data_IF_065405207804
#
_entry.id   IF_065405207804
#
_cell.length_a   1.000
_cell.length_b   1.000
_cell.length_c   1.000
_cell.angle_alpha   90.00
_cell.angle_beta   90.00
_cell.angle_gamma   90.00
#
_symmetry.space_group_name_H-M   'P 1'
#
loop_
_entity.id
_entity.type
_entity.pdbx_description
1 polymer ?
#
# COMPACT_ATOMS: atom_id res chain seq x y z
N UNK A 1 -46.67 -24.52 -11.66
CA UNK A 1 -45.90 -23.46 -11.67
C UNK A 1 -45.36 -22.74 -10.36
N UNK A 2 -44.38 -23.15 -9.54
CA UNK A 2 -43.74 -22.11 -8.72
C UNK A 2 -42.52 -21.83 -9.13
N UNK A 3 -42.57 -20.55 -9.57
CA UNK A 3 -41.94 -19.22 -9.52
C UNK A 3 -40.98 -19.61 -8.15
N UNK A 4 -39.59 -19.83 -8.26
CA UNK A 4 -38.65 -19.27 -6.95
C UNK A 4 -38.58 -18.01 -7.05
N UNK A 5 -39.10 -17.89 -5.93
CA UNK A 5 -39.33 -16.23 -5.25
C UNK A 5 -37.46 -15.95 -5.55
N UNK A 6 -37.64 -15.03 -5.55
CA UNK A 6 -36.12 -14.34 -5.78
C UNK A 6 -35.68 -13.70 -4.18
N UNK A 7 -34.36 -13.75 -3.81
CA UNK A 7 -34.04 -13.53 -2.74
C UNK A 7 -33.93 -12.32 -1.90
N UNK A 8 -34.44 -11.36 -2.70
CA UNK A 8 -35.11 -9.95 -1.87
C UNK A 8 -36.86 -10.18 -1.79
N UNK A 9 -37.01 -10.90 -2.34
CA UNK A 9 -38.76 -10.82 -2.57
C UNK A 9 -39.24 -11.62 -0.89
N UNK A 10 -37.75 -12.80 -1.25
CA UNK A 10 -38.57 -13.65 0.35
C UNK A 10 -37.44 -12.95 1.49
N UNK A 11 -36.38 -11.71 1.43
CA UNK A 11 -36.36 -11.00 1.89
C UNK A 11 -37.39 -10.09 2.59
N UNK A 12 -38.30 -9.33 1.91
CA UNK A 12 -39.25 -8.49 1.98
C UNK A 12 -40.02 -9.14 3.13
N UNK A 13 -40.57 -10.38 2.70
CA UNK A 13 -41.61 -11.24 3.76
C UNK A 13 -40.87 -11.62 4.75
N UNK A 14 -39.98 -11.69 5.14
CA UNK A 14 -39.68 -12.49 6.54
C UNK A 14 -39.10 -10.81 7.09
N UNK A 15 -38.67 -10.11 6.61
CA UNK A 15 -38.36 -8.69 7.05
C UNK A 15 -39.74 -7.74 7.37
N UNK A 16 -40.77 -8.44 6.62
CA UNK A 16 -41.93 -7.92 7.14
C UNK A 16 -42.64 -8.54 7.91
N UNK A 17 -42.72 -9.94 8.71
CA UNK A 17 -42.89 -10.52 9.62
C UNK A 17 -41.96 -10.08 11.00
N UNK A 18 -41.03 -9.85 11.18
CA UNK A 18 -39.88 -8.98 12.16
C UNK A 18 -40.16 -8.03 12.32
N UNK A 19 -41.19 -6.95 11.23
CA UNK A 19 -41.03 -5.56 11.71
C UNK A 19 -43.31 -5.49 12.09
N UNK A 20 -43.57 -6.55 11.80
CA UNK A 20 -44.75 -6.48 12.57
C UNK A 20 -45.02 -7.11 13.67
N UNK A 21 -43.96 -8.06 14.07
CA UNK A 21 -43.60 -8.40 15.59
C UNK A 21 -43.13 -7.33 16.46
N UNK A 22 -42.02 -6.49 15.99
CA UNK A 22 -41.86 -5.20 16.46
C UNK A 22 -42.91 -3.86 17.02
N UNK A 23 -42.87 -3.38 15.52
CA UNK A 23 -44.64 -2.60 16.05
C UNK A 23 -45.51 -3.11 16.96
N UNK A 24 -45.95 -4.46 17.35
CA UNK A 24 -46.87 -4.75 18.40
C UNK A 24 -45.74 -4.78 19.51
N UNK A 25 -44.43 -4.79 19.72
CA UNK A 25 -44.20 -4.82 21.07
C UNK A 25 -43.92 -3.49 21.66
N UNK A 26 -43.57 -2.41 20.58
CA UNK A 26 -43.41 -1.06 20.52
C UNK A 26 -44.46 -0.59 20.80
N UNK A 27 -45.94 -1.21 20.51
CA UNK A 27 -46.84 -0.31 20.48
C UNK A 27 -47.68 -0.78 21.96
N UNK A 28 -46.79 -1.94 22.98
CA UNK A 28 -47.56 -2.02 24.23
C UNK A 28 -47.45 -1.18 25.29
N UNK A 29 -49.01 -0.77 25.84
CA UNK A 29 -48.91 -0.07 26.74
C UNK A 29 -48.57 -0.07 27.94
N UNK A 30 -47.88 -1.33 28.43
CA UNK A 30 -47.18 -1.19 29.80
C UNK A 30 -45.26 -1.15 29.19
N UNK A 31 -45.08 -1.36 28.08
CA UNK A 31 -44.01 -1.02 26.89
C UNK A 31 -43.24 -2.18 26.78
N UNK A 32 -42.39 -2.56 26.01
CA UNK A 32 -41.97 -3.84 25.29
C UNK A 32 -41.31 -4.96 26.10
N UNK A 33 -41.59 -6.03 25.81
CA UNK A 33 -40.03 -7.10 26.55
C UNK A 33 -38.96 -6.85 25.75
N UNK A 34 -38.01 -6.46 26.79
CA UNK A 34 -36.87 -5.99 26.16
C UNK A 34 -36.00 -6.97 25.27
N UNK A 35 -35.81 -8.53 26.15
CA UNK A 35 -35.54 -9.39 25.94
C UNK A 35 -36.20 -9.61 24.11
N UNK A 36 -37.53 -10.04 24.01
CA UNK A 36 -37.77 -10.28 22.68
C UNK A 36 -38.16 -9.10 21.76
N UNK A 37 -38.20 -7.92 21.83
CA UNK A 37 -37.32 -6.60 21.23
C UNK A 37 -36.22 -6.82 20.64
N UNK A 38 -34.97 -7.11 21.89
CA UNK A 38 -33.78 -7.45 20.89
C UNK A 38 -33.55 -9.03 20.24
N UNK A 39 -34.30 -9.97 20.53
CA UNK A 39 -34.32 -11.29 19.70
C UNK A 39 -34.43 -10.83 18.48
N UNK A 40 -35.94 -10.38 18.03
CA UNK A 40 -36.73 -9.71 17.07
C UNK A 40 -35.88 -8.51 16.14
N UNK A 41 -35.29 -7.94 16.67
CA UNK A 41 -33.97 -6.56 15.93
C UNK A 41 -32.99 -7.29 15.89
N UNK A 42 -32.22 -8.42 16.26
CA UNK A 42 -31.12 -9.09 15.68
C UNK A 42 -31.73 -9.77 15.31
N UNK A 43 -33.25 -10.83 14.75
CA UNK A 43 -33.29 -11.27 13.48
C UNK A 43 -33.50 -10.81 12.29
N UNK A 44 -34.43 -9.53 12.44
CA UNK A 44 -34.30 -8.61 11.02
C UNK A 44 -33.22 -8.15 10.79
N UNK A 45 -32.26 -7.47 11.63
CA UNK A 45 -30.81 -7.57 10.67
C UNK A 45 -29.82 -8.78 9.79
N UNK A 46 -29.89 -10.19 10.68
CA UNK A 46 -29.64 -11.21 10.02
C UNK A 46 -30.11 -11.47 9.18
N UNK A 47 -31.37 -11.24 8.60
CA UNK A 47 -32.49 -11.26 7.27
C UNK A 47 -31.63 -10.36 6.14
N UNK A 48 -31.33 -9.25 6.64
CA UNK A 48 -31.26 -8.06 5.69
C UNK A 48 -29.32 -8.58 5.38
N UNK A 49 -28.82 -8.76 6.86
CA UNK A 49 -27.15 -9.48 5.57
C UNK A 49 -27.45 -10.65 4.76
N UNK A 50 -28.17 -11.26 5.33
CA UNK A 50 -28.24 -12.33 4.22
C UNK A 50 -28.77 -11.96 2.96
N UNK A 51 -29.80 -10.90 2.84
CA UNK A 51 -29.83 -10.52 1.36
C UNK A 51 -29.22 -9.72 1.00
N UNK A 52 -28.29 -8.99 1.39
CA UNK A 52 -27.24 -8.23 0.94
C UNK A 52 -27.91 -6.79 0.74
N UNK A 53 -28.76 -6.78 1.76
CA UNK A 53 -29.28 -5.30 2.06
C UNK A 53 -28.91 -4.60 3.21
N UNK A 54 -27.61 -3.85 3.13
CA UNK A 54 -26.76 -3.32 3.98
C UNK A 54 -27.42 -2.01 4.41
N UNK A 55 -28.29 -1.00 3.70
CA UNK A 55 -28.78 -0.16 4.61
C UNK A 55 -29.88 -0.23 5.21
N UNK A 56 -30.14 -1.33 5.24
CA UNK A 56 -31.47 -1.94 5.94
C UNK A 56 -30.90 -2.46 7.30
N UNK A 57 -30.02 -3.15 6.98
CA UNK A 57 -28.99 -3.91 7.95
C UNK A 57 -28.52 -3.11 9.00
N UNK A 58 -28.12 -1.83 8.73
CA UNK A 58 -27.40 -0.82 9.47
C UNK A 58 -28.69 0.24 10.19
N UNK A 59 -29.58 0.57 9.96
CA UNK A 59 -31.29 0.41 10.23
C UNK A 59 -31.63 -0.19 11.51
N UNK A 60 -31.24 -1.38 11.30
CA UNK A 60 -32.02 -2.83 12.17
C UNK A 60 -30.76 -3.17 13.05
N UNK A 61 -29.34 -2.92 12.98
CA UNK A 61 -28.47 -2.60 13.81
C UNK A 61 -28.48 -1.68 14.92
N UNK A 62 -28.55 -0.02 14.32
CA UNK A 62 -29.43 1.03 15.46
C UNK A 62 -30.53 0.20 16.20
N UNK A 63 -31.56 -0.14 15.74
CA UNK A 63 -32.76 -0.55 16.75
C UNK A 63 -32.26 -1.37 17.41
N UNK A 64 -31.26 -2.87 17.38
CA UNK A 64 -30.96 -3.83 18.07
C UNK A 64 -29.92 -2.67 19.14
N UNK A 65 -29.82 -1.77 18.31
CA UNK A 65 -28.67 -1.30 19.76
C UNK A 65 -29.83 -0.35 21.11
N UNK A 66 -30.86 0.02 20.52
CA UNK A 66 -31.87 0.94 21.14
C UNK A 66 -32.13 -0.26 22.12
N UNK A 67 -32.85 -1.52 21.85
CA UNK A 67 -33.50 -2.31 22.07
C UNK A 67 -32.55 -3.18 23.51
N UNK A 68 -31.06 -3.09 23.22
CA UNK A 68 -29.75 -3.47 24.12
C UNK A 68 -29.97 -2.17 25.03
N UNK A 69 -30.15 -1.22 24.83
CA UNK A 69 -29.53 0.32 25.95
C UNK A 69 -30.72 -0.24 26.73
N UNK A 70 -32.19 -0.58 26.49
CA UNK A 70 -33.19 -0.72 27.11
C UNK A 70 -32.79 -1.82 28.26
N UNK A 71 -32.79 -2.76 27.52
CA UNK A 71 -32.05 -4.15 28.32
C UNK A 71 -31.21 -3.93 29.45
N UNK A 72 -30.03 -3.16 29.15
CA UNK A 72 -29.21 -3.13 30.32
C UNK A 72 -29.73 -1.77 31.17
N UNK A 73 -30.86 -1.35 30.91
CA UNK A 73 -31.38 0.03 31.71
C UNK A 73 -30.44 1.07 31.74
N UNK A 74 -29.76 1.13 30.17
CA UNK A 74 -29.03 2.56 30.09
C UNK A 74 -29.42 3.68 29.57
N UNK A 75 -31.03 3.51 28.92
CA UNK A 75 -32.38 3.84 28.25
C UNK A 75 -33.47 3.63 29.05
N UNK A 76 -33.96 4.87 29.42
CA UNK A 76 -35.97 4.67 29.54
C UNK A 76 -36.34 4.59 28.94
N UNK A 77 -37.90 3.75 28.93
CA UNK A 77 -38.96 4.02 27.87
C UNK A 77 -40.00 4.70 28.26
N UNK A 78 -39.41 5.93 27.63
CA UNK A 78 -40.73 7.16 28.07
C UNK A 78 -41.25 7.40 27.22
N UNK A 79 -42.00 8.15 26.88
CA UNK A 79 -43.07 8.66 25.38
C UNK A 79 -42.04 9.29 23.74
N UNK A 80 -40.98 9.68 24.43
CA UNK A 80 -40.05 10.02 23.14
C UNK A 80 -39.30 8.84 22.61
N UNK A 81 -39.06 7.88 23.35
CA UNK A 81 -38.04 6.83 22.84
C UNK A 81 -38.91 5.94 22.46
N UNK A 82 -40.56 5.88 23.02
CA UNK A 82 -41.72 4.65 22.43
C UNK A 82 -42.10 5.41 20.96
N UNK A 83 -41.62 7.06 20.95
CA UNK A 83 -42.49 7.72 19.57
C UNK A 83 -40.89 7.43 18.66
N UNK A 84 -39.85 7.58 19.19
CA UNK A 84 -38.85 7.05 18.06
C UNK A 84 -38.47 5.93 17.77
N UNK A 85 -39.11 5.03 18.38
CA UNK A 85 -39.09 3.34 18.31
C UNK A 85 -40.24 3.53 17.06
N UNK A 86 -41.36 3.81 17.36
CA UNK A 86 -42.34 3.50 16.41
C UNK A 86 -42.57 4.30 14.79
N UNK A 87 -41.51 5.63 14.64
CA UNK A 87 -40.90 6.12 13.67
C UNK A 87 -40.15 5.29 12.70
N UNK A 88 -38.98 4.57 13.42
CA UNK A 88 -38.26 3.98 12.88
C UNK A 88 -38.34 2.91 12.18
N UNK A 89 -39.24 1.69 13.26
CA UNK A 89 -40.23 1.01 12.21
C UNK A 89 -40.79 0.77 11.26
N UNK A 90 -41.49 2.03 10.93
CA UNK A 90 -42.69 2.58 10.28
C UNK A 90 -41.78 3.18 8.96
N UNK A 91 -40.56 3.33 9.26
CA UNK A 91 -39.64 3.87 8.21
C UNK A 91 -39.08 2.61 7.85
N UNK A 92 -38.83 1.48 8.49
CA UNK A 92 -38.04 0.54 8.41
C UNK A 92 -39.22 -0.04 7.26
N UNK A 93 -40.65 -0.38 7.78
CA UNK A 93 -41.54 -0.60 7.01
C UNK A 93 -41.45 -0.65 5.24
N UNK A 94 -41.30 0.59 5.15
CA UNK A 94 -41.49 1.53 3.78
C UNK A 94 -40.27 0.89 2.82
N UNK A 95 -38.97 1.29 3.65
CA UNK A 95 -37.63 0.86 3.21
C UNK A 95 -37.51 -0.53 2.87
N UNK A 96 -38.24 -1.31 3.63
CA UNK A 96 -38.11 -3.03 2.89
C UNK A 96 -39.09 -3.29 1.79
N UNK A 97 -40.28 -2.52 2.10
CA UNK A 97 -41.40 -2.69 1.05
C UNK A 97 -40.64 -2.15 -0.64
N UNK A 98 -39.82 -1.34 -0.71
CA UNK A 98 -38.57 -0.19 -1.77
C UNK A 98 -37.12 -1.70 -2.24
N UNK A 99 -37.18 -2.84 -1.30
CA UNK A 99 -35.98 -3.13 -1.59
C UNK A 99 -35.60 -3.46 -2.70
N UNK A 100 -36.46 -4.10 -3.64
CA UNK A 100 -36.33 -4.26 -5.24
C UNK A 100 -35.91 -3.19 -6.21
N UNK A 101 -36.46 -1.79 -5.63
CA UNK A 101 -36.44 -0.52 -6.15
C UNK A 101 -35.72 0.68 -5.35
N UNK A 102 -34.90 0.22 -5.17
CA UNK A 102 -33.47 1.06 -4.20
C UNK A 102 -33.02 2.22 -5.04
N UNK A 103 -32.85 3.60 -4.14
CA UNK A 103 -32.15 4.48 -4.93
C UNK A 103 -31.49 4.98 -4.02
N UNK A 104 -30.82 6.11 -4.08
CA UNK A 104 -30.13 7.16 -3.23
C UNK A 104 -30.78 8.25 -1.91
N UNK A 105 -32.09 8.18 -2.64
CA UNK A 105 -32.97 8.91 -1.51
C UNK A 105 -33.65 7.83 -0.27
N UNK A 106 -33.81 6.49 -0.67
CA UNK A 106 -33.94 5.30 1.18
C UNK A 106 -32.38 5.03 1.22
N UNK A 107 -31.54 5.04 0.90
CA UNK A 107 -29.94 5.03 1.41
C UNK A 107 -29.97 6.49 2.89
N UNK A 108 -30.26 7.55 2.07
CA UNK A 108 -30.46 8.51 2.87
C UNK A 108 -31.30 8.26 4.19
N UNK A 109 -32.74 7.79 3.73
CA UNK A 109 -33.48 7.49 4.83
C UNK A 109 -33.17 6.52 6.04
N UNK A 110 -32.70 5.55 5.04
CA UNK A 110 -32.09 4.54 6.08
C UNK A 110 -31.18 4.73 6.65
N UNK A 111 -29.76 5.82 6.93
CA UNK A 111 -28.95 6.58 7.31
C UNK A 111 -29.67 7.48 8.18
N UNK A 112 -30.33 7.94 8.49
CA UNK A 112 -31.40 8.92 9.13
C UNK A 112 -31.67 8.31 10.39
N UNK A 113 -32.97 7.21 9.91
CA UNK A 113 -33.33 6.14 10.59
C UNK A 113 -32.44 5.73 11.93
N UNK A 114 -31.35 4.94 11.04
CA UNK A 114 -30.57 4.42 11.95
C UNK A 114 -29.23 5.82 13.17
N UNK A 115 -29.48 6.72 12.74
CA UNK A 115 -29.15 7.84 13.50
C UNK A 115 -29.96 8.39 14.85
N UNK A 116 -30.97 8.29 14.47
CA UNK A 116 -32.34 8.91 15.36
C UNK A 116 -32.17 7.79 16.28
N UNK A 117 -32.09 6.62 15.82
CA UNK A 117 -32.09 5.48 16.91
C UNK A 117 -31.05 5.00 18.10
N UNK A 118 -29.88 5.47 17.47
CA UNK A 118 -28.59 5.04 17.75
C UNK A 118 -28.36 6.17 19.19
N UNK A 119 -29.02 7.66 18.36
CA UNK A 119 -29.22 8.76 19.74
C UNK A 119 -30.06 8.27 20.87
N UNK A 120 -31.10 7.69 20.42
CA UNK A 120 -32.41 7.37 21.64
C UNK A 120 -31.48 6.69 22.30
N UNK A 121 -30.90 5.48 21.89
CA UNK A 121 -29.99 4.39 22.58
C UNK A 121 -29.05 5.03 23.34
N UNK A 122 -28.63 6.60 23.78
CA UNK A 122 -28.00 6.52 24.95
C UNK A 122 -26.19 6.37 23.91
N UNK A 123 -26.18 6.31 22.49
CA UNK A 123 -24.70 6.46 21.77
C UNK A 123 -25.09 7.51 21.37
N UNK A 124 -23.98 8.93 22.09
CA UNK A 124 -23.70 10.04 21.03
C UNK A 124 -22.96 8.99 19.93
N UNK A 125 -23.72 9.00 18.86
CA UNK A 125 -23.19 8.93 17.69
C UNK A 125 -22.61 10.39 17.33
N UNK A 126 -21.93 10.78 17.27
CA UNK A 126 -21.14 11.99 17.00
C UNK A 126 -22.33 12.30 15.78
N UNK A 127 -21.93 13.46 15.65
CA UNK A 127 -23.14 13.74 14.61
C UNK A 127 -22.50 13.84 13.31
N UNK A 128 -23.25 13.28 13.02
CA UNK A 128 -22.82 12.92 10.89
C UNK A 128 -22.80 14.42 10.48
N UNK A 129 -22.07 15.22 11.01
CA UNK A 129 -22.04 16.49 9.99
C UNK A 129 -21.97 16.51 8.75
N UNK A 130 -22.42 17.68 8.20
CA UNK A 130 -22.58 17.84 6.78
C UNK A 130 -21.76 17.46 5.93
N UNK A 131 -22.24 17.09 4.79
CA UNK A 131 -21.28 16.42 3.86
C UNK A 131 -19.88 17.40 3.07
N UNK A 132 -19.81 18.45 3.96
CA UNK A 132 -18.61 19.27 3.67
C UNK A 132 -17.18 18.94 4.98
N UNK A 133 -17.74 17.19 5.71
CA UNK A 133 -16.62 17.17 6.67
C UNK A 133 -15.98 15.57 5.95
N UNK A 134 -16.53 15.14 4.95
CA UNK A 134 -16.31 13.86 3.82
C UNK A 134 -14.52 14.27 3.58
N UNK A 135 -14.05 14.90 4.16
CA UNK A 135 -12.44 14.39 4.20
C UNK A 135 -11.81 14.07 5.35
N UNK A 136 -12.09 13.54 6.94
CA UNK A 136 -11.54 13.24 7.81
C UNK A 136 -11.82 11.81 8.43
N UNK A 137 -10.64 11.45 8.92
CA UNK A 137 -10.42 9.93 9.37
C UNK A 137 -11.25 9.64 10.52
N UNK A 138 -12.17 9.17 11.05
CA UNK A 138 -13.01 8.96 11.76
C UNK A 138 -11.89 8.54 12.82
N UNK A 139 -12.70 8.59 14.36
CA UNK A 139 -12.21 8.78 15.82
C UNK A 139 -11.88 7.36 16.41
N UNK A 140 -13.37 6.24 15.36
CA UNK A 140 -12.32 4.85 15.45
C UNK A 140 -11.39 4.18 14.83
N UNK A 141 -11.40 4.98 13.52
CA UNK A 141 -10.23 4.48 12.65
C UNK A 141 -8.67 5.57 13.44
N UNK A 142 -8.87 6.42 13.98
CA UNK A 142 -7.79 7.21 14.41
C UNK A 142 -7.17 6.45 15.35
N UNK A 143 -8.00 5.92 16.39
CA UNK A 143 -7.55 4.24 17.64
C UNK A 143 -6.53 3.15 17.03
N UNK A 144 -7.70 2.90 16.03
CA UNK A 144 -7.05 1.87 15.68
C UNK A 144 -5.86 2.58 14.66
N UNK A 145 -5.58 3.20 13.53
CA UNK A 145 -4.21 3.65 13.27
C UNK A 145 -3.10 3.51 14.65
N UNK A 146 -3.40 4.65 15.66
CA UNK A 146 -2.76 4.69 17.08
C UNK A 146 -2.23 3.73 17.16
N UNK A 147 -2.77 2.47 17.73
CA UNK A 147 -2.39 1.13 17.95
C UNK A 147 -1.79 0.40 17.27
N UNK A 148 -2.58 -0.03 16.09
CA UNK A 148 -1.73 -0.86 14.94
C UNK A 148 -0.02 0.02 14.31
N UNK A 149 0.26 1.56 14.08
CA UNK A 149 1.23 2.06 14.30
C UNK A 149 1.89 2.26 15.31
N UNK A 150 1.82 1.87 16.57
CA UNK A 150 2.86 2.19 17.48
C UNK A 150 3.35 0.25 17.22
N UNK A 151 2.32 -0.91 17.18
CA UNK A 151 2.84 -2.04 17.24
C UNK A 151 3.82 -2.11 15.81
N UNK A 152 3.85 -1.45 14.79
CA UNK A 152 4.31 -1.48 13.39
C UNK A 152 5.55 -0.80 13.90
N UNK A 153 5.85 0.64 14.73
CA UNK A 153 7.09 1.54 14.78
C UNK A 153 8.07 0.43 16.16
N UNK A 154 7.30 0.27 17.08
CA UNK A 154 7.74 -0.92 17.88
C UNK A 154 8.85 -2.27 17.27
N UNK A 155 8.18 -2.85 16.51
CA UNK A 155 8.64 -4.60 15.66
C UNK A 155 10.12 -3.68 14.72
N UNK A 156 9.61 -2.43 14.10
CA UNK A 156 11.06 -1.65 13.29
C UNK A 156 12.20 -1.88 14.28
N UNK A 157 11.88 -1.00 15.58
CA UNK A 157 12.36 -0.57 16.63
C UNK A 157 13.40 -1.41 17.10
N UNK A 158 12.97 -2.83 17.28
CA UNK A 158 13.33 -4.46 17.54
C UNK A 158 14.61 -4.78 17.02
N UNK A 159 13.96 -4.65 15.48
CA UNK A 159 15.07 -5.16 14.26
C UNK A 159 15.71 -4.05 13.84
N UNK A 160 15.80 -2.90 14.35
CA UNK A 160 17.20 -1.82 14.47
C UNK A 160 17.86 -2.37 14.93
N UNK A 161 17.33 -2.34 16.41
CA UNK A 161 18.02 -2.64 17.09
C UNK A 161 19.28 -4.35 17.38
N UNK A 162 18.49 -5.35 16.86
CA UNK A 162 19.10 -6.71 16.48
C UNK A 162 20.48 -6.06 15.48
N UNK A 163 19.83 -5.82 14.71
CA UNK A 163 20.95 -5.47 13.26
C UNK A 163 22.26 -4.82 14.15
N UNK A 164 21.53 -3.69 14.79
CA UNK A 164 22.83 -3.02 15.30
C UNK A 164 23.54 -3.76 16.33
N UNK A 165 23.30 -5.37 16.61
CA UNK A 165 23.85 -5.43 17.64
C UNK A 165 24.62 -7.14 17.30
N UNK A 166 24.04 -7.65 15.64
CA UNK A 166 24.51 -8.55 14.74
C UNK A 166 23.66 -9.74 15.61
N UNK A 167 22.46 -9.68 15.90
CA UNK A 167 21.93 -10.77 16.52
C UNK A 167 20.45 -10.95 15.32
N UNK A 168 20.26 -10.24 15.03
CA UNK A 168 18.88 -9.90 13.27
C UNK A 168 18.64 -11.12 12.90
N UNK A 169 17.47 -12.27 12.96
CA UNK A 169 17.29 -12.72 12.63
C UNK A 169 15.83 -13.16 11.75
N UNK A 170 15.37 -13.85 10.75
CA UNK A 170 14.22 -14.08 9.97
C UNK A 170 13.17 -13.78 10.32
N UNK A 171 12.93 -14.43 11.95
CA UNK A 171 11.74 -14.66 12.77
C UNK A 171 11.31 -12.99 12.69
N UNK A 172 12.36 -12.21 13.11
CA UNK A 172 11.75 -10.24 13.56
C UNK A 172 11.28 -9.59 12.43
N UNK A 173 12.43 -9.91 11.03
CA UNK A 173 11.30 -9.27 10.30
C UNK A 173 10.05 -9.82 9.59
N UNK A 174 9.69 -11.54 9.81
CA UNK A 174 8.19 -11.54 9.49
C UNK A 174 7.24 -11.14 10.57
N UNK A 175 7.66 -10.63 12.03
CA UNK A 175 7.29 -10.03 12.86
C UNK A 175 6.79 -8.60 12.36
N UNK A 176 7.56 -7.71 11.71
CA UNK A 176 7.34 -6.52 11.06
C UNK A 176 6.25 -6.78 9.75
N UNK A 177 6.34 -7.88 9.19
CA UNK A 177 5.47 -8.12 8.10
C UNK A 177 3.81 -8.04 8.51
N UNK A 178 3.78 -9.24 9.96
CA UNK A 178 2.75 -9.32 10.27
C UNK A 178 2.00 -8.05 10.92
N UNK A 179 3.19 -7.24 11.71
CA UNK A 179 2.49 -6.40 12.47
C UNK A 179 1.64 -4.96 11.26
N UNK A 180 2.36 -4.90 10.09
CA UNK A 180 1.66 -4.23 8.97
C UNK A 180 0.52 -4.61 8.16
N UNK A 181 0.26 -5.80 8.42
CA UNK A 181 -0.77 -6.04 7.91
C UNK A 181 -2.62 -5.54 8.26
N UNK A 182 -2.49 -5.02 9.58
CA UNK A 182 -3.74 -4.90 9.64
C UNK A 182 -3.85 -3.53 9.16
N UNK A 183 -2.97 -2.57 8.87
CA UNK A 183 -2.87 -1.45 8.40
C UNK A 183 -2.95 -1.15 6.83
N UNK A 184 -2.96 -2.33 6.17
CA UNK A 184 -2.88 -1.91 4.75
C UNK A 184 -4.36 -1.78 3.87
N UNK A 185 -5.61 -2.48 4.69
CA UNK A 185 -6.35 -2.11 4.29
C UNK A 185 -7.09 -0.93 4.28
N UNK A 186 -6.68 0.20 4.83
CA UNK A 186 -6.64 1.52 5.11
C UNK A 186 -5.82 2.91 4.16
N UNK A 187 -5.29 1.75 3.07
CA UNK A 187 -4.33 2.78 2.31
C UNK A 187 -5.09 3.20 0.87
N UNK A 188 -6.36 3.12 1.01
CA UNK A 188 -7.30 3.54 0.17
C UNK A 188 -7.59 5.58 0.57
N UNK A 189 -7.53 5.91 1.66
CA UNK A 189 -7.75 6.70 2.40
C UNK A 189 -6.31 8.20 2.06
N UNK A 190 -6.77 9.14 1.61
CA UNK A 190 -5.75 9.85 1.36
C UNK A 190 -5.02 10.65 2.17
N UNK A 191 -6.06 10.69 3.35
CA UNK A 191 -5.22 11.30 4.32
C UNK A 191 -4.21 10.69 5.51
N UNK A 192 -4.05 9.29 5.17
CA UNK A 192 -3.37 8.58 6.23
C UNK A 192 -1.93 8.64 5.21
N UNK A 193 -1.87 9.19 3.79
CA UNK A 193 -0.22 9.28 3.55
C UNK A 193 0.53 10.35 4.43
N UNK A 194 1.74 9.66 4.58
CA UNK A 194 2.67 8.78 3.60
C UNK A 194 2.46 7.39 4.39
N UNK A 195 2.21 7.28 5.65
CA UNK A 195 1.49 5.97 6.21
C UNK A 195 2.14 4.62 5.26
N UNK A 196 1.06 4.36 4.22
CA UNK A 196 0.84 3.14 2.78
C UNK A 196 2.24 3.23 2.31
N UNK A 197 3.14 4.57 1.95
CA UNK A 197 4.29 4.48 1.52
C UNK A 197 5.19 4.13 1.97
N UNK A 198 5.26 4.33 3.75
CA UNK A 198 6.33 4.04 4.44
C UNK A 198 6.44 2.44 4.75
N UNK A 199 5.26 1.98 5.10
CA UNK A 199 4.89 0.70 4.74
C UNK A 199 5.61 -0.19 3.68
N UNK A 200 5.32 0.17 2.15
CA UNK A 200 5.31 -0.52 1.13
C UNK A 200 7.23 -0.09 1.40
N UNK A 201 7.41 0.89 1.55
CA UNK A 201 9.18 1.56 1.27
C UNK A 201 9.96 0.30 2.31
N UNK A 202 9.09 0.16 3.92
CA UNK A 202 9.58 -0.91 4.88
C UNK A 202 9.56 -2.59 4.31
N UNK A 203 8.57 -2.38 3.24
CA UNK A 203 8.90 -4.32 3.04
C UNK A 203 10.22 -4.18 1.80
N UNK A 204 9.97 -3.28 1.11
CA UNK A 204 11.20 -3.61 0.02
C UNK A 204 12.57 -3.37 0.66
N UNK A 205 12.83 -2.77 2.24
CA UNK A 205 14.52 -2.83 2.68
C UNK A 205 13.99 -4.05 3.22
N UNK A 206 13.14 -4.60 4.01
CA UNK A 206 13.28 -6.08 4.50
C UNK A 206 13.52 -7.04 3.09
N UNK A 207 12.69 -6.60 2.16
CA UNK A 207 13.71 -7.69 0.99
C UNK A 207 15.07 -7.71 0.48
N UNK A 208 15.77 -6.16 0.59
CA UNK A 208 17.19 -6.09 0.36
C UNK A 208 17.90 -6.63 0.99
N UNK A 209 17.36 -6.50 2.87
CA UNK A 209 18.14 -6.68 4.00
C UNK A 209 18.15 -8.30 3.92
N UNK A 210 16.99 -9.19 3.86
CA UNK A 210 17.04 -10.34 3.74
C UNK A 210 17.97 -11.23 2.55
N UNK A 211 18.11 -10.60 1.58
CA UNK A 211 18.80 -10.32 0.23
C UNK A 211 20.22 -10.37 0.11
N UNK A 212 20.67 -9.62 1.09
CA UNK A 212 22.17 -9.42 1.56
C UNK A 212 22.61 -8.27 0.87
N UNK A 213 21.29 -7.23 0.28
CA UNK A 213 21.71 -6.17 -0.34
C UNK A 213 22.43 -4.62 0.33
N UNK A 214 23.53 -4.92 0.82
CA UNK A 214 23.98 -3.64 1.79
C UNK A 214 24.57 -4.14 3.37
N UNK A 215 25.05 -3.07 3.96
CA UNK A 215 25.15 -3.31 5.25
C UNK A 215 24.39 -3.29 6.13
N UNK A 216 24.36 -4.03 7.25
CA UNK A 216 23.90 -4.50 8.64
C UNK A 216 23.32 -3.07 8.77
N UNK A 217 24.31 -2.18 8.80
CA UNK A 217 24.31 -0.87 10.02
C UNK A 217 23.64 0.48 9.14
N UNK A 218 23.55 0.34 7.73
CA UNK A 218 22.62 1.02 7.18
C UNK A 218 21.20 0.58 7.06
N UNK A 219 20.92 -0.66 6.89
CA UNK A 219 19.55 -1.21 7.51
C UNK A 219 18.97 -0.90 8.81
N UNK A 220 19.78 -0.81 9.92
CA UNK A 220 19.67 -0.73 11.41
C UNK A 220 19.05 0.93 11.31
N UNK A 221 19.83 1.95 10.98
CA UNK A 221 19.26 3.09 10.59
C UNK A 221 18.31 3.55 9.40
N UNK A 222 18.23 2.48 8.91
CA UNK A 222 17.04 2.83 7.92
C UNK A 222 15.61 2.59 8.62
N UNK A 223 15.18 0.96 9.17
CA UNK A 223 14.30 0.47 10.20
C UNK A 223 14.32 1.60 11.50
N UNK A 224 14.91 2.21 11.71
CA UNK A 224 14.95 3.34 13.24
C UNK A 224 14.28 4.77 12.21
N UNK A 225 14.98 4.96 11.44
CA UNK A 225 13.88 6.36 10.65
C UNK A 225 12.39 5.93 10.56
N UNK A 226 12.24 4.15 10.29
CA UNK A 226 10.90 4.00 9.56
C UNK A 226 10.33 4.12 11.20
N UNK A 227 10.81 3.66 11.79
CA UNK A 227 10.50 3.35 13.14
C UNK A 227 9.63 5.09 13.92
N UNK A 228 10.41 5.87 13.66
CA UNK A 228 10.13 7.02 13.87
C UNK A 228 8.70 7.64 12.92
N UNK A 229 9.50 7.81 11.64
CA UNK A 229 8.31 7.93 10.40
C UNK A 229 6.80 7.62 10.59
N UNK A 230 6.46 6.27 10.75
CA UNK A 230 5.69 5.37 10.86
C UNK A 230 4.86 6.02 12.33
N UNK A 231 5.69 5.99 13.46
CA UNK A 231 5.23 7.15 15.01
C UNK A 231 4.86 8.27 14.73
N UNK A 232 5.54 8.75 14.11
CA UNK A 232 5.10 10.24 13.59
C UNK A 232 3.48 10.27 12.99
N UNK A 233 3.81 9.55 12.06
CA UNK A 233 1.80 9.81 10.93
C UNK A 233 1.48 9.20 11.80
N UNK A 234 1.40 8.32 12.58
CA UNK A 234 0.05 7.46 13.21
C UNK A 234 -0.39 8.43 14.08
N UNK A 235 0.49 9.71 14.82
CA UNK A 235 0.26 10.67 15.81
C UNK A 235 -0.54 11.73 15.72
N UNK A 236 -0.25 12.24 14.28
CA UNK A 236 -0.70 13.03 13.88
C UNK A 236 -1.94 13.01 13.06
N UNK A 237 -2.05 11.93 12.45
CA UNK A 237 -3.51 11.29 12.06
C UNK A 237 -4.14 11.07 13.18
N UNK A 238 -4.00 10.65 14.48
CA UNK A 238 -4.92 10.74 15.91
C UNK A 238 -5.02 12.28 16.31
N UNK A 239 -4.06 13.14 15.85
CA UNK A 239 -4.32 14.41 16.30
C UNK A 239 -5.09 15.60 15.66
N UNK A 240 -4.80 15.27 14.27
CA UNK A 240 -5.47 15.96 13.57
C UNK A 240 -6.10 15.36 12.29
N UNK A 241 -6.11 14.08 12.24
CA UNK A 241 -7.12 13.15 11.25
C UNK A 241 -6.26 13.54 9.73
N UNK A 242 -5.09 14.08 10.24
CA UNK A 242 -4.22 13.86 8.80
C UNK A 242 -2.68 13.76 9.18
N UNK A 243 -1.97 12.68 8.44
CA UNK A 243 -0.40 12.90 8.81
C UNK A 243 0.57 14.05 7.58
N UNK A 244 1.21 14.46 7.87
CA UNK A 244 2.16 15.48 7.39
C UNK A 244 3.54 14.48 6.37
N UNK A 245 3.10 14.78 5.05
CA UNK A 245 4.21 13.45 4.51
C UNK A 245 5.29 14.09 4.42
N UNK A 246 5.59 15.13 4.69
CA UNK A 246 7.02 16.29 4.58
C UNK A 246 7.47 16.23 5.78
N UNK A 247 7.00 15.44 6.71
CA UNK A 247 7.83 15.27 7.80
C UNK A 247 9.31 15.30 8.22
N UNK A 248 10.08 15.92 8.90
CA UNK A 248 11.48 15.31 8.71
C UNK A 248 11.38 14.16 8.84
N UNK A 249 10.93 13.26 9.78
CA UNK A 249 11.19 11.71 9.82
C UNK A 249 10.63 11.23 8.50
N UNK A 250 9.96 11.27 7.99
CA UNK A 250 9.56 10.51 6.55
C UNK A 250 10.18 10.64 5.56
N UNK A 251 11.03 12.23 5.32
CA UNK A 251 12.31 12.94 4.51
C UNK A 251 13.31 11.94 4.84
N UNK A 252 13.54 12.25 5.98
CA UNK A 252 15.07 11.06 6.11
C UNK A 252 14.85 9.57 5.97
N UNK A 253 13.60 9.05 6.25
CA UNK A 253 13.16 7.61 5.69
C UNK A 253 13.69 7.27 4.16
N UNK A 254 12.81 8.27 3.59
CA UNK A 254 12.49 8.17 1.77
C UNK A 254 14.23 8.33 1.37
N UNK A 255 15.19 9.37 2.01
CA UNK A 255 16.63 9.40 1.86
C UNK A 255 17.37 7.73 1.92
N UNK A 256 17.06 7.53 2.98
CA UNK A 256 17.78 6.33 3.76
C UNK A 256 17.34 5.22 2.51
N UNK A 257 16.16 5.27 2.29
CA UNK A 257 15.81 4.25 1.09
C UNK A 257 16.07 3.85 -0.15
N UNK A 258 16.23 5.17 -0.79
CA UNK A 258 16.66 5.65 -2.07
C UNK A 258 18.08 5.48 -2.05
N UNK A 259 19.08 5.14 -1.00
CA UNK A 259 20.75 5.18 -0.85
C UNK A 259 20.37 3.65 -0.78
N UNK A 260 19.76 2.68 -0.19
CA UNK A 260 19.96 1.31 0.12
C UNK A 260 19.37 0.64 -1.01
N UNK A 261 18.44 1.38 -1.84
CA UNK A 261 17.60 1.03 -3.19
C UNK A 261 18.72 0.96 -4.35
N UNK A 262 19.86 1.85 -4.15
CA UNK A 262 20.69 2.40 -5.16
C UNK A 262 21.61 1.60 -5.41
N UNK A 263 22.15 1.42 -4.18
CA UNK A 263 23.16 0.33 -3.43
C UNK A 263 23.18 -1.09 -4.11
N UNK A 264 21.93 -1.78 -4.33
CA UNK A 264 21.34 -2.81 -5.47
C UNK A 264 21.37 -2.84 -6.96
N UNK A 265 21.84 -1.80 -7.29
CA UNK A 265 22.29 -1.58 -8.81
C UNK A 265 23.49 -1.12 -9.52
N UNK A 266 24.30 -1.18 -8.39
CA UNK A 266 25.69 -1.11 -9.15
C UNK A 266 26.11 -2.01 -9.22
N UNK A 267 25.79 -2.84 -10.32
CA UNK A 267 26.49 -4.09 -11.49
C UNK A 267 27.81 -4.02 -11.38
N UNK A 268 28.92 -4.27 -10.39
CA UNK A 268 30.17 -4.28 -11.15
C UNK A 268 30.85 -5.14 -12.08
N UNK A 269 30.60 -4.73 -13.21
CA UNK A 269 31.36 -6.16 -14.21
C UNK A 269 32.42 -6.35 -13.61
N UNK A 270 32.69 -7.86 -13.44
CA UNK A 270 33.51 -8.65 -13.21
C UNK A 270 35.33 -7.80 -14.06
N UNK A 271 34.77 -7.74 -15.18
CA UNK A 271 35.88 -6.97 -15.73
C UNK A 271 36.18 -5.89 -15.50
N UNK A 272 35.89 -5.17 -14.48
CA UNK A 272 36.45 -3.99 -13.69
C UNK A 272 36.83 -4.11 -12.38
N UNK A 273 37.10 -5.50 -12.24
CA UNK A 273 37.72 -5.76 -11.11
C UNK A 273 38.81 -6.75 -11.31
N UNK A 274 39.41 -6.88 -12.33
CA UNK A 274 41.09 -7.23 -13.02
C UNK A 274 41.93 -6.01 -12.76
N UNK A 275 43.07 -6.62 -13.05
CA UNK A 275 44.21 -5.15 -12.95
C UNK A 275 43.99 -5.29 -14.73
N UNK A 276 44.85 -3.59 -14.87
CA UNK A 276 44.92 -3.11 -16.11
C UNK A 276 46.53 -4.20 -16.71
N UNK A 277 46.55 -5.42 -16.75
CA UNK A 277 47.71 -6.67 -17.52
C UNK A 277 46.78 -7.15 -18.87
N UNK A 278 47.62 -7.70 -19.36
CA UNK A 278 47.15 -7.99 -21.09
C UNK A 278 46.69 -9.46 -21.28
N UNK A 279 46.23 -9.36 -20.22
CA UNK A 279 45.43 -10.88 -19.89
C UNK A 279 44.55 -11.30 -20.36
N UNK A 280 43.53 -12.62 -20.61
CA UNK A 280 42.17 -12.56 -20.88
C UNK A 280 41.49 -12.62 -19.41
N UNK A 281 41.49 -11.95 -19.14
CA UNK A 281 40.52 -12.07 -17.66
C UNK A 281 39.27 -12.75 -17.59
N UNK A 282 38.35 -13.04 -18.68
CA UNK A 282 37.08 -13.45 -18.79
C UNK A 282 37.89 -14.35 -19.84
N UNK A 283 37.95 -16.01 -19.03
CA UNK A 283 38.18 -17.11 -20.01
C UNK A 283 37.05 -17.81 -20.49
N UNK A 284 35.61 -17.48 -19.88
CA UNK A 284 34.39 -18.25 -20.59
C UNK A 284 33.34 -17.57 -19.77
N UNK A 285 32.50 -16.98 -20.62
CA UNK A 285 31.75 -16.14 -20.34
C UNK A 285 30.43 -17.54 -19.54
N UNK A 286 29.84 -16.75 -18.44
CA UNK A 286 28.54 -17.58 -17.89
C UNK A 286 27.43 -17.29 -18.83
N UNK A 287 26.95 -18.67 -19.05
CA UNK A 287 25.80 -18.63 -19.48
C UNK A 287 24.39 -17.84 -18.57
N UNK A 288 23.98 -16.40 -19.33
CA UNK A 288 23.04 -15.89 -18.60
C UNK A 288 21.86 -16.90 -17.69
N UNK A 289 21.68 -16.36 -17.37
CA UNK A 289 20.56 -17.06 -15.91
C UNK A 289 19.56 -16.65 -17.48
N UNK A 290 18.61 -17.38 -17.40
CA UNK A 290 17.24 -17.76 -18.18
C UNK A 290 16.39 -17.26 -17.54
N UNK A 291 16.41 -16.01 -18.67
CA UNK A 291 14.98 -14.40 -18.16
C UNK A 291 13.97 -15.78 -17.93
N UNK A 292 13.22 -15.64 -16.60
CA UNK A 292 11.82 -15.63 -16.46
C UNK A 292 11.40 -15.24 -18.18
N UNK A 293 10.23 -16.23 -18.79
CA UNK A 293 9.57 -15.85 -19.99
C UNK A 293 9.23 -14.53 -20.86
N UNK A 294 8.41 -14.81 -21.73
CA UNK A 294 8.00 -13.60 -22.44
C UNK A 294 6.80 -13.10 -21.89
N UNK A 295 6.85 -11.91 -21.72
CA UNK A 295 5.38 -10.97 -20.97
C UNK A 295 4.62 -11.57 -21.67
N UNK A 296 3.53 -11.89 -20.58
CA UNK A 296 2.31 -12.60 -20.77
C UNK A 296 1.51 -11.61 -21.25
N UNK A 297 0.24 -11.23 -22.20
CA UNK A 297 -0.43 -10.42 -22.74
C UNK A 297 -0.98 -10.17 -21.36
N UNK A 298 -1.24 -10.86 -20.30
CA UNK A 298 -2.16 -10.62 -19.09
C UNK A 298 -1.69 -9.68 -18.20
N UNK A 299 -0.36 -9.97 -18.09
CA UNK A 299 0.68 -9.46 -16.99
C UNK A 299 1.25 -7.73 -17.83
N UNK A 300 1.20 -7.56 -19.51
CA UNK A 300 1.47 -6.50 -20.14
C UNK A 300 0.39 -5.83 -19.79
N UNK A 301 -1.06 -5.81 -19.75
CA UNK A 301 -2.09 -5.08 -19.51
C UNK A 301 -2.22 -4.64 -18.34
N UNK A 302 -1.84 -5.61 -17.09
CA UNK A 302 -1.63 -5.63 -15.64
C UNK A 302 -0.73 -4.26 -15.15
N UNK A 303 0.90 -4.36 -15.68
CA UNK A 303 1.68 -3.41 -15.91
C UNK A 303 1.64 -1.99 -16.35
N UNK A 304 0.89 -1.72 -17.41
CA UNK A 304 0.27 -0.73 -18.01
C UNK A 304 -0.42 -0.36 -17.47
N UNK A 305 -1.65 -0.76 -16.53
CA UNK A 305 -2.52 -0.10 -16.09
C UNK A 305 -2.00 0.73 -14.52
N UNK A 306 -1.07 -0.22 -14.23
CA UNK A 306 -0.20 -0.14 -13.40
C UNK A 306 0.15 1.09 -13.19
N UNK A 307 1.25 1.33 -14.15
CA UNK A 307 2.03 2.69 -14.94
C UNK A 307 1.10 3.97 -15.16
N UNK A 308 -0.20 3.61 -15.33
CA UNK A 308 -0.88 4.42 -15.44
C UNK A 308 -1.44 5.40 -14.41
N UNK A 309 -1.99 4.40 -13.42
CA UNK A 309 -1.93 4.83 -12.18
C UNK A 309 -1.37 5.33 -11.13
N UNK A 310 -0.33 4.83 -11.30
CA UNK A 310 0.85 5.29 -10.63
C UNK A 310 1.41 6.89 -10.79
N UNK A 311 1.38 7.73 -12.49
CA UNK A 311 1.55 8.59 -12.88
C UNK A 311 0.58 9.71 -12.38
N UNK A 312 -0.79 9.24 -12.12
CA UNK A 312 -2.28 9.68 -12.16
C UNK A 312 -1.36 10.19 -10.18
N UNK A 313 -1.18 8.95 -9.34
CA UNK A 313 -0.62 9.07 -8.09
C UNK A 313 -0.18 9.95 -7.75
N UNK A 314 1.37 10.18 -8.90
CA UNK A 314 2.79 11.08 -8.38
C UNK A 314 2.33 12.64 -8.57
N UNK A 315 1.49 12.86 -9.68
CA UNK A 315 0.75 14.29 -10.20
C UNK A 315 0.08 14.86 -8.99
N UNK A 316 -1.05 13.70 -8.31
CA UNK A 316 -1.98 13.95 -6.89
C UNK A 316 -1.31 14.21 -5.81
N UNK A 317 0.06 13.85 -5.70
CA UNK A 317 0.90 13.81 -4.48
C UNK A 317 1.09 15.71 -4.15
N UNK A 318 1.13 16.14 -3.17
CA UNK A 318 0.97 17.43 -2.75
C UNK A 318 2.27 17.50 -2.48
N UNK A 319 2.98 16.38 -1.31
CA UNK A 319 4.22 17.02 -1.32
C UNK A 319 5.16 15.76 -1.75
N UNK A 320 6.80 16.71 -2.06
CA UNK A 320 7.93 15.77 -2.55
C UNK A 320 8.54 14.79 -2.02
N UNK A 321 8.11 14.66 -0.42
CA UNK A 321 8.66 13.01 -0.01
C UNK A 321 7.82 12.33 -0.19
N UNK A 322 6.13 12.36 -0.44
CA UNK A 322 4.98 11.30 -0.87
C UNK A 322 5.54 11.52 -2.09
N UNK A 323 5.72 11.79 -3.13
CA UNK A 323 6.15 12.01 -4.71
C UNK A 323 7.71 11.35 -4.91
N UNK A 324 8.52 10.99 -3.96
CA UNK A 324 10.03 10.08 -3.78
C UNK A 324 9.30 8.58 -3.33
N UNK A 325 8.67 8.35 -2.38
CA UNK A 325 8.50 7.34 -1.78
C UNK A 325 7.56 6.70 -3.18
N UNK A 326 6.28 7.54 -3.40
CA UNK A 326 5.72 6.86 -4.90
C UNK A 326 6.52 6.04 -5.61
N UNK A 327 7.45 7.37 -6.62
CA UNK A 327 8.45 6.80 -7.42
C UNK A 327 9.59 5.57 -7.07
N UNK A 328 9.86 5.73 -5.74
CA UNK A 328 10.81 4.61 -5.33
C UNK A 328 9.64 2.83 -5.34
N UNK A 329 8.84 3.60 -5.00
CA UNK A 329 7.89 2.44 -5.40
C UNK A 329 7.56 1.84 -6.35
N UNK A 330 8.14 2.59 -7.47
CA UNK A 330 8.06 1.68 -8.87
C UNK A 330 9.12 1.24 -9.57
N UNK A 331 10.65 0.98 -8.29
CA UNK A 331 11.29 0.34 -8.58
C UNK A 331 11.78 -1.33 -8.72
N UNK A 332 10.11 -1.93 -8.28
CA UNK A 332 10.09 -2.74 -7.84
C UNK A 332 9.41 -3.16 -9.36
N UNK A 333 8.55 -2.62 -9.85
CA UNK A 333 7.47 -2.90 -11.04
C UNK A 333 8.92 -2.91 -12.64
N UNK A 334 9.51 -1.77 -12.23
CA UNK A 334 10.13 -1.77 -13.05
C UNK A 334 11.40 -2.91 -13.27
N UNK A 335 12.21 -3.12 -12.30
CA UNK A 335 12.79 -4.44 -12.10
C UNK A 335 11.94 -5.61 -12.84
N UNK A 336 10.25 -5.91 -12.31
CA UNK A 336 10.01 -7.45 -13.25
C UNK A 336 10.16 -6.97 -14.25
N UNK A 337 9.77 -5.62 -15.07
CA UNK A 337 9.92 -5.46 -17.07
C UNK A 337 10.90 -5.36 -17.07
N UNK A 338 12.39 -5.78 -16.55
CA UNK A 338 13.82 -5.46 -16.62
C UNK A 338 13.96 -7.34 -16.98
N UNK A 339 13.41 -7.98 -16.28
CA UNK A 339 13.55 -9.29 -16.48
C UNK A 339 13.10 -10.13 -17.54
N UNK A 340 12.15 -9.06 -18.41
CA UNK A 340 11.40 -9.35 -19.60
C UNK A 340 12.25 -9.99 -20.47
N UNK A 341 12.12 -11.70 -21.43
CA UNK A 341 13.23 -11.15 -22.17
C UNK A 341 12.25 -11.77 -23.69
N UNK A 342 12.53 -11.50 -24.88
CA UNK A 342 11.93 -11.54 -26.12
C UNK A 342 12.18 -10.68 -27.37
N UNK A 343 11.20 -10.40 -28.25
CA UNK A 343 11.57 -9.64 -29.57
C UNK A 343 12.11 -8.17 -28.96
N UNK A 344 11.71 -7.34 -30.20
CA UNK A 344 11.89 -6.02 -30.39
C UNK A 344 11.17 -5.39 -28.85
N UNK A 345 9.74 -5.45 -28.74
CA UNK A 345 9.06 -4.93 -27.67
C UNK A 345 9.62 -5.17 -26.61
N UNK A 346 10.37 -6.62 -26.34
CA UNK A 346 10.47 -6.48 -25.18
C UNK A 346 12.03 -5.95 -25.10
N UNK A 347 12.67 -6.40 -25.49
CA UNK A 347 13.93 -4.88 -25.39
C UNK A 347 13.91 -3.49 -24.97
N UNK A 348 12.88 -3.18 -25.68
CA UNK A 348 12.54 -1.87 -25.64
C UNK A 348 11.49 -1.67 -24.07
N UNK A 349 11.58 -2.28 -23.54
CA UNK A 349 10.39 -2.71 -22.34
C UNK A 349 11.34 -2.53 -21.30
N UNK A 350 12.49 -3.15 -21.83
CA UNK A 350 13.50 -3.37 -20.80
C UNK A 350 14.31 -1.77 -20.84
N UNK A 351 14.74 -1.60 -22.40
CA UNK A 351 15.44 0.29 -22.07
C UNK A 351 14.50 1.21 -21.06
N UNK A 352 13.41 1.14 -21.58
CA UNK A 352 12.20 2.09 -20.73
C UNK A 352 12.54 1.78 -19.23
N UNK A 353 12.70 0.47 -18.67
CA UNK A 353 12.74 0.38 -17.63
C UNK A 353 14.17 0.19 -16.83
N UNK A 354 14.89 0.41 -17.27
CA UNK A 354 16.70 0.70 -16.90
C UNK A 354 16.58 2.41 -16.61
N UNK A 355 15.97 3.37 -18.49
CA UNK A 355 16.02 4.85 -18.08
C UNK A 355 15.26 4.91 -16.51
N UNK A 356 13.86 4.80 -16.74
CA UNK A 356 13.10 4.95 -15.43
C UNK A 356 13.40 5.02 -14.11
N UNK A 357 14.15 3.39 -13.99
CA UNK A 357 14.78 3.38 -12.62
C UNK A 357 16.23 4.29 -12.54
N UNK A 358 17.22 4.66 -13.55
CA UNK A 358 18.01 5.74 -13.30
C UNK A 358 17.27 6.82 -13.50
N UNK A 359 16.56 7.39 -13.43
CA UNK A 359 15.25 8.91 -13.09
C UNK A 359 14.54 8.80 -12.20
N UNK A 360 14.57 7.73 -11.13
CA UNK A 360 14.02 7.65 -10.44
C UNK A 360 15.43 8.23 -8.78
N UNK A 361 16.41 7.10 -9.60
CA UNK A 361 17.68 7.25 -8.35
C UNK A 361 18.18 8.36 -8.71
N UNK A 362 18.24 9.35 -9.81
CA UNK A 362 18.53 10.79 -10.14
C UNK A 362 17.64 11.98 -9.26
N UNK A 363 16.86 10.88 -8.97
CA UNK A 363 15.84 12.34 -7.89
C UNK A 363 14.60 12.61 -9.53
N UNK A 364 14.52 12.58 -10.37
CA UNK A 364 13.85 13.25 -11.62
C UNK A 364 12.60 13.52 -11.91
N UNK A 365 11.56 12.86 -10.44
CA UNK A 365 10.54 12.58 -10.32
C UNK A 365 9.77 13.95 -9.40
N UNK A 366 10.95 14.26 -9.18
CA UNK A 366 10.75 15.81 -7.71
C UNK A 366 11.16 16.84 -8.80
N UNK A 367 12.32 16.79 -9.75
CA UNK A 367 12.31 17.90 -10.70
C UNK A 367 11.29 18.13 -11.73
N UNK A 368 10.69 17.48 -12.03
CA UNK A 368 9.78 17.17 -12.93
C UNK A 368 8.84 16.27 -12.85
N UNK A 369 8.01 15.98 -12.46
CA UNK A 369 7.22 15.40 -12.09
C UNK A 369 5.98 15.64 -13.28
N UNK A 370 5.74 16.47 -13.75
CA UNK A 370 5.00 16.37 -14.73
C UNK A 370 5.32 15.56 -15.91
N UNK A 371 6.77 16.33 -16.07
CA UNK A 371 7.27 15.08 -17.46
C UNK A 371 7.54 13.78 -17.04
N UNK A 372 7.71 13.28 -15.88
CA UNK A 372 8.01 12.12 -15.84
C UNK A 372 6.79 11.28 -15.74
N UNK A 373 5.82 11.02 -14.86
CA UNK A 373 4.31 11.11 -15.16
C UNK A 373 4.03 10.50 -16.59
N UNK A 374 3.97 11.96 -17.00
CA UNK A 374 3.43 11.91 -18.81
C UNK A 374 3.95 10.85 -19.81
N UNK A 375 5.29 9.91 -19.45
CA UNK A 375 6.29 8.93 -19.80
C UNK A 375 5.61 7.92 -19.14
N UNK A 376 5.66 8.10 -18.18
CA UNK A 376 4.82 6.79 -17.39
C UNK A 376 3.36 6.61 -18.05
N UNK A 377 2.63 7.39 -18.26
CA UNK A 377 1.31 7.27 -18.51
C UNK A 377 1.16 6.30 -20.38
N UNK A 378 2.29 7.33 -21.12
CA UNK A 378 2.38 6.61 -22.29
C UNK A 378 3.18 5.59 -22.40
N UNK A 379 4.11 5.02 -21.60
CA UNK A 379 4.53 3.52 -21.59
C UNK A 379 3.36 2.90 -21.45
N UNK A 380 2.66 3.27 -20.25
CA UNK A 380 1.93 2.50 -19.54
C UNK A 380 0.47 1.99 -20.78
N UNK A 381 -0.01 2.96 -21.73
CA UNK A 381 -0.92 3.24 -23.05
C UNK A 381 -0.10 1.99 -23.54
N UNK A 382 1.03 2.22 -23.78
CA UNK A 382 1.73 0.69 -24.89
C UNK A 382 1.73 -0.31 -24.41
N UNK A 383 1.71 -0.53 -23.26
CA UNK A 383 1.81 -2.10 -22.76
C UNK A 383 0.37 -2.46 -22.88
N UNK A 384 -0.78 -1.75 -22.80
CA UNK A 384 -2.13 -2.10 -22.71
C UNK A 384 -2.61 -2.09 -23.87
N UNK A 385 -1.98 -2.03 -25.02
CA UNK A 385 -1.96 -1.76 -25.96
C UNK A 385 -1.75 -3.24 -26.90
N UNK A 386 -0.43 -3.77 -25.87
CA UNK A 386 0.21 -4.88 -26.77
C UNK A 386 -0.41 -5.86 -27.73
N UNK A 387 -1.30 -6.86 -26.44
CA UNK A 387 -1.86 -7.77 -26.94
C UNK A 387 -2.70 -7.70 -28.18
N UNK A 388 -2.94 -6.67 -29.30
CA UNK A 388 -3.74 -6.33 -29.92
C UNK A 388 -3.22 -5.62 -31.12
N UNK A 389 -2.16 -4.59 -30.88
CA UNK A 389 -1.53 -3.52 -31.69
C UNK A 389 -0.53 -4.21 -32.75
N UNK A 390 0.54 -3.34 -33.63
CA UNK A 390 1.43 -3.53 -34.68
C UNK A 390 2.38 -3.75 -33.02
N UNK A 391 3.25 -4.98 -33.28
CA UNK A 391 4.49 -5.24 -32.20
C UNK A 391 5.67 -4.01 -32.70
N UNK A 392 6.19 -4.01 -33.68
CA UNK A 392 7.46 -2.78 -34.52
C UNK A 392 7.04 -1.64 -33.83
N UNK A 393 5.40 -1.21 -34.30
CA UNK A 393 5.25 0.44 -34.00
C UNK A 393 5.06 0.57 -32.36
N UNK A 394 4.53 -0.29 -31.94
CA UNK A 394 4.72 -0.02 -30.42
C UNK A 394 6.19 -0.13 -29.69
N UNK A 395 7.19 -1.17 -30.23
CA UNK A 395 8.56 -0.91 -30.15
C UNK A 395 9.17 0.12 -30.25
N UNK A 396 8.99 0.86 -31.61
CA UNK A 396 9.18 2.24 -31.84
C UNK A 396 9.01 3.39 -31.19
N UNK A 397 7.94 3.46 -30.49
CA UNK A 397 6.81 4.12 -29.41
C UNK A 397 7.39 4.15 -28.19
N UNK A 398 7.76 3.22 -27.89
CA UNK A 398 8.10 2.71 -26.15
C UNK A 398 9.72 3.21 -26.24
N UNK A 399 10.42 2.98 -27.24
CA UNK A 399 11.92 3.65 -27.24
C UNK A 399 12.16 4.72 -27.14
N UNK A 400 11.15 5.83 -27.96
CA UNK A 400 10.88 7.26 -27.86
C UNK A 400 10.74 7.64 -26.63
N UNK A 401 9.75 6.99 -25.57
CA UNK A 401 9.68 7.34 -24.13
C UNK A 401 10.63 6.36 -23.52
N UNK A 402 11.92 5.52 -23.56
CA UNK A 402 12.72 5.14 -22.99
C UNK A 402 13.76 5.99 -23.12
N UNK A 403 13.46 6.69 -24.21
CA UNK A 403 14.72 8.15 -24.61
C UNK A 403 14.09 9.22 -23.92
N UNK A 404 12.90 9.72 -23.51
CA UNK A 404 12.47 10.85 -23.34
C UNK A 404 12.46 10.99 -21.47
N UNK A 405 12.40 9.53 -21.01
CA UNK A 405 12.78 9.03 -19.62
C UNK A 405 13.84 10.07 -19.08
N UNK A 406 14.93 9.29 -20.16
CA UNK A 406 16.22 9.54 -19.46
C UNK A 406 17.21 11.07 -20.02
N UNK A 407 16.31 11.82 -20.58
CA UNK A 407 16.24 13.08 -20.93
C UNK A 407 15.66 13.87 -19.82
N UNK A 408 14.67 13.56 -19.14
CA UNK A 408 14.15 14.62 -17.92
C UNK A 408 15.95 15.07 -17.00
N UNK A 409 16.08 16.26 -16.73
CA UNK A 409 16.91 15.94 -15.73
C UNK A 409 17.49 16.24 -13.96
N UNK A 410 17.98 15.88 -13.87
CA UNK A 410 18.87 15.06 -12.66
C UNK A 410 18.33 16.60 -11.35
N UNK A 411 17.40 16.04 -10.48
CA UNK A 411 17.49 16.73 -9.08
C UNK A 411 18.75 17.76 -8.53
N UNK A 412 19.55 18.36 -8.90
CA UNK A 412 20.48 18.72 -8.44
C UNK A 412 20.47 18.74 -7.04
N UNK A 413 20.90 17.18 -6.46
CA UNK A 413 21.23 16.67 -4.96
C UNK A 413 22.80 18.09 -4.61
N UNK A 414 22.15 19.02 -4.07
CA UNK A 414 23.14 19.90 -3.28
C UNK A 414 24.42 18.90 -2.89
N UNK A 415 25.35 18.96 -3.46
CA UNK A 415 26.61 18.20 -3.24
C UNK A 415 27.61 19.27 -2.54
N UNK A 416 26.53 19.41 -1.32
CA UNK A 416 28.06 20.52 -0.29
C UNK A 416 28.39 19.01 0.81
N UNK A 417 29.64 19.04 0.69
CA UNK A 417 30.28 17.43 1.21
C UNK A 417 30.77 16.56 -0.28
N UNK A 418 31.95 16.86 -1.30
CA UNK A 418 32.72 16.40 -1.62
C UNK A 418 33.59 17.48 -2.45
N UNK A 419 34.43 17.75 -1.07
CA UNK A 419 36.18 18.45 -1.66
C UNK A 419 37.14 17.79 -0.13
N UNK A 420 36.85 16.59 -0.21
CA UNK A 420 38.29 16.23 0.61
C UNK A 420 38.50 14.28 0.34
N UNK A 421 38.70 14.32 -1.14
CA UNK A 421 39.00 12.98 -1.22
C UNK A 421 40.18 12.95 -2.63
N UNK A 422 40.81 13.09 -2.18
CA UNK A 422 42.16 13.24 -3.41
C UNK A 422 41.99 11.60 -4.07
N UNK A 423 42.35 12.16 -5.57
CA UNK A 423 42.25 10.75 -6.52
C UNK A 423 43.17 9.00 -5.78
N UNK A 424 42.33 8.30 -5.38
CA UNK A 424 42.85 7.21 -4.75
C UNK A 424 43.56 6.93 -5.66
N UNK A 425 44.97 7.03 -5.80
CA UNK A 425 46.02 6.37 -6.32
C UNK A 425 45.97 4.89 -5.91
N UNK A 426 45.86 4.41 -7.05
CA UNK A 426 46.05 2.16 -7.28
C UNK A 426 47.31 2.52 -6.48
N UNK A 427 47.22 0.92 -5.50
CA UNK A 427 48.76 0.15 -5.36
C UNK A 427 49.16 0.21 -6.79
N UNK A 428 50.82 0.59 -6.18
CA UNK A 428 51.57 -0.40 -7.81
C UNK A 428 51.83 -1.98 -7.29
N UNK A 429 52.03 -3.00 -7.99
CA UNK A 429 51.76 -4.01 -7.61
C UNK A 429 53.30 -4.63 -6.94
N UNK A 430 53.61 -5.50 -6.15
CA UNK A 430 54.86 -6.06 -5.84
C UNK A 430 55.25 -6.55 -6.95
N UNK A 431 56.86 -6.20 -7.19
CA UNK A 431 57.52 -6.53 -8.03
C UNK A 431 58.09 -8.36 -7.94
N UNK A 432 57.32 -9.52 -8.06
CA UNK A 432 57.86 -10.55 -7.95
C UNK A 432 58.76 -11.34 -8.45
N UNK A 433 60.12 -11.44 -7.51
CA UNK A 433 61.29 -12.02 -8.14
C UNK A 433 61.16 -13.20 -8.65
N UNK A 434 61.88 -13.00 -9.76
CA UNK A 434 62.12 -14.47 -10.78
C UNK A 434 62.82 -15.57 -9.79
N UNK A 435 62.28 -16.86 -9.90
CA UNK A 435 63.10 -17.85 -9.55
C UNK A 435 63.98 -17.83 -10.09
N UNK A 436 65.83 -18.27 -10.05
CA UNK A 436 66.62 -18.83 -10.78
C UNK A 436 66.45 -20.32 -11.26
N UNK A 437 66.77 -20.88 -12.15
CA UNK A 437 66.96 -22.17 -13.01
C UNK A 437 67.49 -22.95 -12.48
N UNK A 438 67.26 -24.25 -11.98
CA UNK A 438 68.24 -25.11 -11.15
C UNK A 438 69.41 -25.63 -12.55
N UNK A 439 70.69 -25.89 -11.86
CA UNK A 439 71.64 -25.74 -12.85
C UNK A 439 71.47 -27.20 -13.06
N UNK A 440 72.25 -27.86 -14.61
CA UNK A 440 72.38 -29.16 -14.66
C UNK A 440 73.43 -30.44 -13.82
N UNK A 441 72.66 -31.46 -13.62
CA UNK A 441 73.62 -32.49 -12.83
C UNK A 441 74.87 -32.45 -13.54
N UNK A 442 76.20 -32.60 -12.95
CA UNK A 442 77.64 -33.19 -12.93
C UNK A 442 77.58 -34.73 -12.72
N UNK A 443 78.03 -35.21 -13.11
CA UNK A 443 78.10 -37.02 -12.87
C UNK A 443 79.41 -36.81 -12.15
N UNK A 444 78.87 -37.85 -10.74
CA UNK A 444 80.13 -38.23 -9.76
C UNK A 444 81.19 -39.50 -10.16
N UNK A 445 82.51 -39.22 -10.15
CA UNK A 445 83.28 -40.27 -10.38
C UNK A 445 83.25 -41.09 -9.11
N UNK A 446 83.67 -42.16 -9.28
CA UNK A 446 83.95 -43.46 -8.44
C UNK A 446 85.03 -43.35 -7.30
#
# INVERSE_FOLDING_TARGET
MNSQMGLTEFFAMEAGEYLEQLDTLVSAVAGPDREELLRVSRALRGSALMANQAAIGDAAAALENLARALKENRVSWDPGTKQIAIRAIDDLKILVRKASDWTEAEGSKASSVAAELNEAAGHVTAPRRSIADQTGIDTGTRAFIAREGASVASALAQVAHALQRGTANQEQFDNVIRAMQPLRGLAVVPQISPLPELMDGVERAIAAAVGGMGSPNEFALLFDSAARGVSNASKEITVSGAAQADSPEAREFARRLGAVLDVGNDVIPIQSLYFEDTGPHVLVEGTQASAPGRLVQLESVAHGEHLVQAADELERAEWDTQRELRALALTATFRSLMTVSGGPMEQTVREFSEAATRAVSRGAPLHDTGAFAAQLRAAGEILIASPGGDSAALASRMHEVAAAVAAIPAAQVAQQHQDSGGPLTRPRAPSAAIPREPDELEPIPA
#
